data_IF_177012341632
#
_entry.id   IF_177012341632
#
_cell.length_a   1.000
_cell.length_b   1.000
_cell.length_c   1.000
_cell.angle_alpha   90.00
_cell.angle_beta   90.00
_cell.angle_gamma   90.00
#
_symmetry.space_group_name_H-M   'P 1'
#
loop_
_entity.id
_entity.type
_entity.pdbx_description
1 polymer ?
#
# COMPACT_ATOMS: atom_id res chain seq x y z
N UNK A 1 -17.73 18.97 -1.64
CA UNK A 1 -17.77 18.11 -2.51
C UNK A 1 -17.47 18.72 -4.27
N UNK A 2 -16.99 17.77 -4.75
CA UNK A 2 -16.96 17.84 -6.22
C UNK A 2 -17.89 18.20 -6.90
N UNK A 3 -18.50 19.78 -7.97
CA UNK A 3 -19.25 19.78 -8.40
C UNK A 3 -18.59 19.18 -9.96
N UNK A 4 -19.45 18.35 -10.59
CA UNK A 4 -19.69 17.77 -11.67
C UNK A 4 -20.37 18.35 -12.38
N UNK A 5 -20.31 19.01 -13.66
CA UNK A 5 -21.02 18.51 -14.87
C UNK A 5 -20.91 18.49 -16.12
N UNK A 6 -22.39 17.48 -16.66
CA UNK A 6 -22.34 17.42 -18.03
C UNK A 6 -22.29 18.21 -19.00
N UNK A 7 -21.91 18.72 -20.24
CA UNK A 7 -22.68 19.69 -21.24
C UNK A 7 -22.79 20.34 -20.17
N UNK A 8 -22.81 21.13 -19.33
CA UNK A 8 -23.32 22.53 -18.83
C UNK A 8 -24.19 22.11 -17.60
N UNK A 9 -24.90 20.69 -17.80
CA UNK A 9 -25.65 20.32 -17.05
C UNK A 9 -24.81 20.24 -14.88
N UNK A 10 -25.25 20.65 -14.00
CA UNK A 10 -24.86 19.86 -12.48
C UNK A 10 -25.19 18.87 -12.91
N UNK A 11 -24.24 18.05 -12.69
CA UNK A 11 -24.37 16.74 -11.52
C UNK A 11 -24.59 16.31 -10.20
N UNK A 12 -25.88 15.82 -9.27
CA UNK A 12 -25.80 15.44 -8.03
C UNK A 12 -26.29 13.96 -8.25
N UNK A 13 -26.29 13.22 -6.68
CA UNK A 13 -26.17 12.26 -5.92
C UNK A 13 -25.37 10.69 -7.14
N UNK A 14 -26.24 9.38 -7.35
CA UNK A 14 -25.98 8.51 -8.10
C UNK A 14 -26.70 8.07 -9.07
N UNK A 15 -26.60 8.18 -10.38
CA UNK A 15 -27.16 7.83 -11.32
C UNK A 15 -26.39 7.28 -12.49
N UNK A 16 -27.89 6.81 -13.59
CA UNK A 16 -26.63 6.52 -14.68
C UNK A 16 -27.20 7.35 -15.65
N UNK A 17 -26.48 7.94 -16.48
CA UNK A 17 -26.84 8.98 -17.83
C UNK A 17 -25.95 8.40 -19.30
N UNK A 18 -26.77 7.92 -20.40
CA UNK A 18 -26.78 7.64 -21.01
C UNK A 18 -26.29 8.40 -22.25
N UNK A 19 -24.73 8.42 -22.81
CA UNK A 19 -24.20 9.53 -23.40
C UNK A 19 -24.18 8.69 -24.92
N UNK A 20 -25.08 9.29 -25.77
CA UNK A 20 -25.41 9.03 -27.48
C UNK A 20 -24.22 9.87 -28.33
N UNK A 21 -23.78 11.00 -28.16
CA UNK A 21 -22.92 12.15 -28.62
C UNK A 21 -21.96 12.25 -28.28
N UNK A 22 -20.91 13.25 -29.03
CA UNK A 22 -19.48 13.70 -27.67
C UNK A 22 -20.01 14.60 -26.73
N UNK A 23 -19.64 14.04 -25.63
CA UNK A 23 -20.44 14.86 -24.45
C UNK A 23 -18.88 15.60 -23.19
N UNK A 24 -18.96 16.37 -22.93
CA UNK A 24 -17.59 17.13 -22.23
C UNK A 24 -18.20 17.06 -20.23
N UNK A 25 -17.48 16.28 -20.11
CA UNK A 25 -17.87 16.45 -18.58
C UNK A 25 -16.58 17.06 -17.95
N UNK A 26 -17.39 18.16 -17.29
CA UNK A 26 -16.23 19.06 -16.34
C UNK A 26 -16.18 18.66 -14.70
N UNK A 27 -15.11 18.60 -13.93
CA UNK A 27 -15.45 18.85 -12.75
C UNK A 27 -14.06 19.72 -12.67
N UNK A 28 -15.11 20.44 -11.38
CA UNK A 28 -14.19 21.18 -10.59
C UNK A 28 -12.92 21.51 -10.34
N UNK A 29 -11.60 21.81 -9.99
CA UNK A 29 -10.21 21.60 -10.10
C UNK A 29 -10.29 20.32 -10.43
N UNK A 30 -10.14 19.31 -11.47
CA UNK A 30 -9.80 18.64 -11.65
C UNK A 30 -9.14 19.00 -13.43
N UNK A 31 -10.50 19.18 -13.93
CA UNK A 31 -10.31 19.73 -15.45
C UNK A 31 -11.63 19.01 -16.01
N UNK A 32 -11.87 19.06 -17.12
CA UNK A 32 -12.33 18.97 -18.82
C UNK A 32 -12.11 17.89 -19.30
N UNK A 33 -13.33 16.57 -19.08
CA UNK A 33 -12.79 15.04 -20.00
C UNK A 33 -14.21 15.36 -20.73
N UNK A 34 -13.39 14.82 -22.31
CA UNK A 34 -13.89 14.56 -23.55
C UNK A 34 -14.85 13.20 -23.31
N UNK A 35 -15.75 13.02 -23.24
CA UNK A 35 -16.31 11.47 -23.31
C UNK A 35 -16.79 11.06 -25.09
N UNK A 36 -15.92 10.13 -25.88
CA UNK A 36 -16.44 9.79 -26.84
C UNK A 36 -17.11 8.55 -27.24
N UNK A 37 -18.36 8.25 -27.28
CA UNK A 37 -18.66 6.77 -27.07
C UNK A 37 -18.83 6.14 -28.31
N UNK A 38 -18.10 5.06 -28.18
CA UNK A 38 -17.28 4.27 -28.78
C UNK A 38 -18.30 3.41 -29.67
N UNK A 39 -18.06 3.39 -31.32
CA UNK A 39 -19.14 2.59 -31.84
C UNK A 39 -18.57 3.66 -33.58
N UNK A 40 -18.32 2.82 -34.59
CA UNK A 40 -18.23 3.62 -35.58
C UNK A 40 -19.28 3.81 -36.62
N UNK A 41 -20.38 3.44 -36.09
CA UNK A 41 -21.79 3.88 -36.74
C UNK A 41 -22.70 4.60 -36.34
N UNK A 42 -22.29 5.06 -34.72
CA UNK A 42 -24.03 5.72 -33.66
C UNK A 42 -23.85 6.80 -34.83
N UNK A 43 -22.97 7.83 -35.63
CA UNK A 43 -23.28 9.16 -35.97
C UNK A 43 -24.37 8.52 -37.03
N UNK A 44 -23.89 7.37 -38.15
CA UNK A 44 -24.78 7.03 -39.22
C UNK A 44 -26.15 6.73 -38.92
N UNK A 45 -26.30 6.17 -38.02
CA UNK A 45 -27.74 5.36 -37.32
C UNK A 45 -28.38 6.64 -37.00
N UNK A 46 -27.66 7.97 -36.12
CA UNK A 46 -28.83 9.28 -35.98
C UNK A 46 -28.83 10.08 -37.46
N UNK A 47 -28.17 9.97 -38.48
CA UNK A 47 -28.74 10.06 -39.69
C UNK A 47 -29.26 9.55 -39.71
N UNK A 48 -29.33 8.57 -40.08
CA UNK A 48 -30.35 7.47 -40.56
C UNK A 48 -32.01 7.58 -40.06
N UNK A 49 -31.74 7.65 -38.58
CA UNK A 49 -32.72 7.75 -37.56
C UNK A 49 -33.65 9.38 -38.49
N UNK A 50 -32.98 10.48 -38.28
CA UNK A 50 -33.49 11.67 -38.81
C UNK A 50 -33.95 12.09 -40.28
N UNK A 51 -33.25 11.30 -41.37
CA UNK A 51 -33.74 11.15 -42.65
C UNK A 51 -35.22 10.66 -42.82
N UNK A 52 -35.29 9.27 -42.21
CA UNK A 52 -36.64 8.52 -41.87
C UNK A 52 -37.81 9.24 -41.04
N UNK A 53 -37.35 9.86 -40.18
CA UNK A 53 -38.40 11.03 -39.12
C UNK A 53 -38.70 11.84 -40.58
N UNK A 54 -37.74 12.63 -41.16
CA UNK A 54 -38.34 13.35 -41.95
C UNK A 54 -39.09 12.56 -42.69
N UNK A 55 -39.17 11.86 -43.64
CA UNK A 55 -39.61 10.92 -44.37
C UNK A 55 -41.07 11.13 -43.91
N UNK A 56 -41.27 10.28 -42.91
CA UNK A 56 -42.44 9.91 -42.06
C UNK A 56 -43.32 11.58 -42.04
N UNK A 57 -42.64 12.58 -41.33
CA UNK A 57 -43.59 13.76 -41.39
C UNK A 57 -44.02 14.38 -42.47
N UNK A 58 -42.99 14.21 -44.07
CA UNK A 58 -43.51 14.38 -44.88
C UNK A 58 -44.80 14.00 -45.12
N UNK A 59 -45.02 12.51 -45.13
CA UNK A 59 -46.39 11.71 -45.50
C UNK A 59 -47.09 12.47 -44.63
N UNK A 60 -47.08 12.32 -43.05
CA UNK A 60 -48.04 13.06 -42.11
C UNK A 60 -48.71 14.22 -42.96
N UNK A 61 -47.72 15.10 -43.35
CA UNK A 61 -48.44 16.32 -43.95
C UNK A 61 -49.08 16.49 -45.28
N UNK A 62 -48.58 15.15 -46.01
CA UNK A 62 -49.30 15.00 -47.39
C UNK A 62 -50.75 14.25 -46.76
N UNK A 63 -50.71 13.83 -46.05
CA UNK A 63 -52.15 13.25 -45.74
C UNK A 63 -53.12 14.24 -44.71
N UNK A 64 -52.30 15.57 -44.40
CA UNK A 64 -53.35 16.31 -43.39
C UNK A 64 -53.45 15.85 -42.29
N UNK A 65 -52.64 14.70 -42.12
CA UNK A 65 -52.97 13.57 -40.38
C UNK A 65 -51.79 13.87 -39.73
N UNK A 66 -51.75 14.40 -38.27
CA UNK A 66 -50.79 14.50 -37.08
C UNK A 66 -50.09 13.56 -36.86
N UNK A 67 -50.95 11.77 -36.95
CA UNK A 67 -50.02 10.84 -36.53
C UNK A 67 -50.42 9.68 -37.35
N UNK A 68 -49.66 8.73 -37.29
CA UNK A 68 -49.66 7.65 -38.01
C UNK A 68 -51.17 6.73 -37.47
N UNK A 69 -51.44 6.82 -36.22
CA UNK A 69 -52.45 6.46 -35.81
C UNK A 69 -53.95 6.69 -36.32
N UNK A 70 -54.21 8.10 -36.54
CA UNK A 70 -55.27 8.80 -37.01
C UNK A 70 -55.33 8.39 -38.53
N UNK A 71 -54.48 8.43 -39.11
CA UNK A 71 -54.34 7.50 -40.46
C UNK A 71 -54.80 6.08 -40.68
N UNK A 72 -54.63 5.52 -39.67
CA UNK A 72 -55.10 3.91 -39.74
C UNK A 72 -56.62 4.14 -38.96
N UNK A 73 -56.81 4.96 -37.82
CA UNK A 73 -58.32 5.24 -37.42
C UNK A 73 -59.38 5.99 -38.92
N UNK A 74 -58.68 6.71 -39.54
CA UNK A 74 -59.43 7.07 -40.77
C UNK A 74 -59.41 5.83 -41.99
N UNK A 75 -59.12 5.19 -41.87
CA UNK A 75 -58.70 4.16 -42.88
C UNK A 75 -59.71 3.05 -42.57
N UNK A 76 -59.84 2.85 -41.13
CA UNK A 76 -60.59 1.81 -40.69
C UNK A 76 -62.14 2.39 -40.88
N UNK A 77 -62.45 3.78 -40.47
CA UNK A 77 -63.64 4.12 -40.16
C UNK A 77 -64.25 4.25 -42.46
N UNK A 78 -63.49 4.89 -43.11
CA UNK A 78 -64.20 4.56 -44.35
C UNK A 78 -63.95 2.88 -45.13
N UNK A 79 -63.21 2.44 -44.57
CA UNK A 79 -63.43 0.91 -44.88
C UNK A 79 -64.75 0.34 -44.39
N UNK A 80 -65.16 0.86 -43.29
CA UNK A 80 -66.68 0.44 -42.25
C UNK A 80 -67.93 1.36 -43.08
N UNK A 81 -67.62 2.46 -43.52
CA UNK A 81 -68.54 3.05 -44.15
C UNK A 81 -68.52 2.94 -45.86
N UNK A 82 -67.52 2.25 -46.33
CA UNK A 82 -68.25 1.56 -47.66
C UNK A 82 -68.75 0.38 -47.37
N UNK A 83 -68.60 -0.49 -46.48
CA UNK A 83 -69.23 -1.82 -46.54
C UNK A 83 -71.02 -1.11 -46.18
N UNK A 84 -70.88 -0.42 -45.15
CA UNK A 84 -72.20 0.19 -44.70
C UNK A 84 -73.38 0.56 -46.40
N UNK A 85 -72.09 1.19 -47.20
CA UNK A 85 -73.12 1.74 -47.90
C UNK A 85 -73.69 0.57 -49.35
N UNK A 86 -72.84 -0.54 -49.27
CA UNK A 86 -72.94 -1.49 -50.06
C UNK A 86 -73.59 -2.35 -49.70
N UNK A 87 -73.93 -2.25 -48.11
CA UNK A 87 -75.37 -3.50 -47.75
C UNK A 87 -76.67 -2.64 -47.45
N UNK A 88 -76.27 -1.38 -47.44
CA UNK A 88 -77.61 -0.23 -47.43
C UNK A 88 -78.36 -0.81 -49.19
N UNK A 89 -77.29 -0.47 -50.25
CA UNK A 89 -77.59 -0.61 -51.64
C UNK A 89 -78.00 -1.77 -52.10
N UNK A 90 -77.84 -2.79 -51.16
CA UNK A 90 -78.13 -4.33 -51.22
C UNK A 90 -79.46 -4.20 -50.90
N UNK A 91 -79.80 -3.72 -49.64
CA UNK A 91 -81.13 -4.04 -48.82
C UNK A 91 -82.29 -3.14 -49.77
N UNK A 92 -81.86 -1.50 -50.36
CA UNK A 92 -82.43 -1.21 -51.12
C UNK A 92 -83.07 -1.67 -52.58
N UNK A 93 -82.09 -2.61 -53.42
CA UNK A 93 -82.62 -2.87 -54.15
C UNK A 93 -83.18 -4.44 -54.03
N UNK A 94 -83.13 -5.06 -53.14
CA UNK A 94 -83.94 -6.17 -52.55
C UNK A 94 -85.57 -5.78 -52.16
N UNK A 95 -85.71 -4.85 -51.62
CA UNK A 95 -87.18 -4.29 -50.87
C UNK A 95 -87.75 -3.62 -52.17
N UNK A 96 -87.05 -3.11 -52.65
CA UNK A 96 -87.42 -1.62 -53.56
C UNK A 96 -86.70 -1.80 -55.28
N UNK A 97 -86.66 -3.03 -55.77
CA UNK A 97 -85.99 -2.93 -57.10
C UNK A 97 -85.80 -1.61 -57.92
N UNK A 98 -87.33 -1.09 -57.88
CA UNK A 98 -87.65 -0.20 -58.94
C UNK A 98 -87.38 1.43 -58.15
N UNK A 99 -86.94 1.32 -57.41
CA UNK A 99 -86.74 2.49 -55.94
C UNK A 99 -88.11 2.71 -55.46
N UNK A 100 -88.01 3.43 -54.21
CA UNK A 100 -88.61 3.81 -53.25
C UNK A 100 -89.89 4.15 -53.67
N UNK A 101 -90.28 4.99 -54.88
CA UNK A 101 -91.39 5.54 -55.51
C UNK A 101 -91.84 4.24 -56.12
N UNK A 102 -91.32 3.26 -57.18
CA UNK A 102 -92.08 2.23 -57.30
C UNK A 102 -93.00 1.11 -56.46
N UNK A 103 -92.36 1.39 -55.17
CA UNK A 103 -92.59 0.47 -54.15
C UNK A 103 -94.02 0.86 -53.64
N UNK A 104 -94.27 2.82 -53.84
CA UNK A 104 -95.01 3.68 -53.42
C UNK A 104 -96.27 3.28 -54.24
N UNK A 105 -95.69 3.34 -55.56
CA UNK A 105 -97.05 3.44 -56.80
C UNK A 105 -97.93 1.42 -56.33
N UNK A 106 -96.69 0.81 -56.07
CA UNK A 106 -97.52 -1.20 -55.80
C UNK A 106 -98.14 -0.95 -54.56
N UNK A 107 -97.49 -0.32 -53.33
CA UNK A 107 -98.49 -0.10 -52.21
C UNK A 107 -100.03 0.41 -52.54
N UNK A 108 -100.36 1.42 -53.30
CA UNK A 108 -101.35 2.38 -54.09
C UNK A 108 -102.06 1.26 -54.63
N UNK A 109 -102.04 0.54 -55.43
CA UNK A 109 -102.29 -0.48 -56.78
C UNK A 109 -103.12 -1.48 -55.79
N UNK A 110 -102.08 -2.13 -54.52
CA UNK A 110 -102.73 -3.15 -54.23
C UNK A 110 -104.09 -2.51 -52.76
N UNK A 111 -103.64 -1.52 -52.30
CA UNK A 111 -104.74 -0.73 -51.36
C UNK A 111 -105.93 -0.45 -52.15
N UNK A 112 -106.26 -0.47 -53.51
CA UNK A 112 -107.18 -0.34 -54.25
C UNK A 112 -107.99 -1.29 -54.43
N UNK A 113 -107.12 -2.55 -55.10
CA UNK A 113 -107.72 -3.75 -55.01
C UNK A 113 -108.05 -4.47 -54.28
N UNK A 114 -107.68 -4.31 -52.97
CA UNK A 114 -108.15 -4.64 -51.60
C UNK A 114 -109.66 -4.24 -51.43
N UNK A 115 -109.51 -2.73 -51.29
CA UNK A 115 -110.70 -2.39 -51.45
C UNK A 115 -111.87 -2.82 -52.21
N UNK A 116 -111.61 -3.26 -53.65
CA UNK A 116 -112.20 -3.31 -54.59
C UNK A 116 -112.99 -4.70 -54.37
N UNK A 117 -111.86 -5.53 -53.89
CA UNK A 117 -112.15 -6.90 -53.67
C UNK A 117 -113.25 -7.31 -52.19
N UNK A 118 -112.87 -6.08 -50.84
CA UNK A 118 -113.72 -6.13 -50.20
C UNK A 118 -115.33 -5.70 -50.42
N UNK A 119 -115.50 -4.81 -51.31
CA UNK A 119 -116.76 -4.59 -51.66
C UNK A 119 -117.25 -5.41 -52.62
N UNK A 120 -117.03 -5.99 -52.82
CA UNK A 120 -117.48 -7.32 -53.82
C UNK A 120 -117.52 -8.74 -52.97
N UNK A 121 -117.47 -9.17 -52.20
CA UNK A 121 -117.19 -10.03 -50.53
C UNK A 121 -118.40 -9.39 -50.60
N UNK A 122 -118.58 -8.15 -50.02
CA UNK A 122 -119.93 -7.87 -49.13
C UNK A 122 -121.09 -8.43 -49.99
N UNK A 123 -121.07 -8.57 -51.21
CA UNK A 123 -122.30 -9.02 -51.87
C UNK A 123 -122.47 -10.22 -51.95
N UNK A 124 -122.42 -11.29 -51.57
CA UNK A 124 -122.62 -12.61 -51.74
C UNK A 124 -123.27 -13.19 -50.51
N UNK A 125 -124.28 -13.75 -51.17
CA UNK A 125 -125.08 -14.30 -49.83
C UNK A 125 -124.80 -16.10 -49.53
N UNK A 126 -124.87 -16.59 -48.36
CA UNK A 126 -124.02 -17.88 -47.37
C UNK A 126 -124.52 -19.18 -48.33
N UNK A 127 -123.61 -19.85 -49.02
CA UNK A 127 -123.97 -21.52 -49.29
C UNK A 127 -124.91 -22.49 -48.73
N UNK A 128 -125.32 -23.37 -49.23
CA UNK A 128 -126.29 -24.45 -48.38
C UNK A 128 -125.17 -25.59 -48.35
N UNK A 129 -125.97 -26.06 -47.25
CA UNK A 129 -125.24 -27.33 -46.33
C UNK A 129 -124.77 -28.95 -46.91
N UNK A 130 -124.49 -29.34 -47.05
CA UNK A 130 -123.82 -30.62 -47.82
C UNK A 130 -124.01 -32.08 -47.23
N UNK A 131 -124.45 -33.08 -48.16
CA UNK A 131 -124.62 -33.98 -47.81
C UNK A 131 -123.54 -35.40 -47.80
N UNK A 132 -123.48 -36.22 -47.01
CA UNK A 132 -122.65 -37.55 -46.45
C UNK A 132 -122.40 -38.25 -47.41
N UNK A 133 -121.35 -38.06 -48.60
CA UNK A 133 -120.88 -38.84 -48.86
C UNK A 133 -119.61 -38.92 -47.99
N UNK A 134 -119.13 -40.97 -48.35
CA UNK A 134 -117.96 -41.31 -47.78
C UNK A 134 -116.75 -40.26 -47.89
N UNK A 135 -116.32 -39.08 -46.93
CA UNK A 135 -115.40 -38.33 -47.17
C UNK A 135 -114.48 -39.17 -46.35
N UNK A 136 -113.04 -39.09 -46.86
CA UNK A 136 -111.66 -39.83 -46.04
C UNK A 136 -112.02 -39.21 -44.39
N UNK A 137 -112.16 -39.52 -43.33
CA UNK A 137 -112.40 -39.07 -42.19
C UNK A 137 -111.12 -38.00 -41.80
N UNK A 138 -111.58 -36.67 -41.56
CA UNK A 138 -110.44 -35.48 -41.25
C UNK A 138 -108.84 -36.28 -40.90
N UNK A 139 -109.41 -37.29 -39.61
CA UNK A 139 -108.30 -37.80 -39.14
C UNK A 139 -107.15 -38.99 -39.99
N UNK A 140 -107.82 -39.52 -41.22
CA UNK A 140 -107.09 -40.53 -41.77
C UNK A 140 -106.18 -38.75 -42.98
N UNK A 141 -106.77 -37.89 -43.35
CA UNK A 141 -106.53 -36.53 -44.28
C UNK A 141 -104.86 -36.30 -43.48
N UNK A 142 -105.59 -35.52 -42.44
CA UNK A 142 -104.68 -35.11 -41.44
C UNK A 142 -103.03 -36.22 -41.07
N UNK A 143 -103.45 -38.01 -41.04
CA UNK A 143 -102.45 -38.15 -41.17
C UNK A 143 -101.40 -38.41 -42.12
N UNK A 144 -102.16 -38.49 -43.25
CA UNK A 144 -101.39 -38.73 -44.52
C UNK A 144 -100.54 -37.73 -44.66
N UNK A 145 -101.30 -36.37 -44.37
CA UNK A 145 -100.90 -34.97 -44.73
C UNK A 145 -99.51 -34.92 -43.69
N UNK A 146 -99.65 -35.37 -42.71
CA UNK A 146 -98.54 -35.49 -41.41
C UNK A 146 -97.29 -36.19 -41.69
N UNK A 147 -97.76 -37.32 -42.37
CA UNK A 147 -96.69 -38.57 -43.07
C UNK A 147 -95.61 -37.91 -44.04
N UNK A 148 -96.51 -37.11 -44.86
CA UNK A 148 -95.91 -36.51 -45.86
C UNK A 148 -95.16 -35.63 -45.89
N UNK A 149 -95.28 -34.02 -45.14
CA UNK A 149 -94.62 -33.13 -44.42
C UNK A 149 -93.30 -34.06 -43.52
N UNK A 150 -93.77 -34.78 -42.87
CA UNK A 150 -92.45 -35.88 -42.06
C UNK A 150 -91.31 -36.01 -43.14
N UNK A 151 -91.78 -37.04 -44.42
CA UNK A 151 -91.55 -37.66 -45.08
C UNK A 151 -90.54 -36.30 -45.88
N UNK A 152 -91.37 -35.02 -46.27
CA UNK A 152 -90.69 -33.91 -46.73
C UNK A 152 -89.57 -33.24 -46.25
N UNK A 153 -89.76 -33.23 -44.81
CA UNK A 153 -88.69 -32.12 -44.10
C UNK A 153 -87.64 -33.20 -43.93
N UNK A 154 -87.39 -34.75 -43.75
CA UNK A 154 -86.14 -35.54 -43.71
C UNK A 154 -85.43 -35.31 -45.28
N UNK A 155 -86.45 -35.65 -46.38
CA UNK A 155 -85.63 -35.20 -47.78
C UNK A 155 -85.26 -34.10 -47.91
N UNK A 156 -85.87 -32.84 -47.38
CA UNK A 156 -84.82 -31.75 -47.42
C UNK A 156 -83.86 -31.52 -46.55
N UNK A 157 -84.11 -32.15 -45.16
CA UNK A 157 -82.45 -32.26 -44.41
C UNK A 157 -81.44 -33.40 -45.21
N UNK A 158 -81.78 -33.99 -45.46
CA UNK A 158 -80.56 -35.00 -46.48
C UNK A 158 -80.33 -34.24 -47.54
N UNK A 159 -80.95 -33.38 -48.58
CA UNK A 159 -80.83 -32.69 -49.81
C UNK A 159 -79.94 -31.37 -48.86
N UNK A 160 -80.05 -30.93 -47.75
CA UNK A 160 -79.26 -29.61 -47.08
C UNK A 160 -78.13 -30.18 -46.90
N UNK A 161 -77.99 -31.52 -46.11
CA UNK A 161 -76.57 -32.16 -45.65
C UNK A 161 -75.89 -32.20 -47.19
N UNK A 162 -76.01 -33.20 -48.35
CA UNK A 162 -75.55 -33.17 -48.83
C UNK A 162 -75.25 -31.97 -50.12
N UNK A 163 -75.82 -30.73 -49.90
CA UNK A 163 -75.63 -29.82 -50.33
C UNK A 163 -74.16 -29.17 -49.65
N UNK A 164 -74.45 -29.03 -48.00
CA UNK A 164 -73.27 -28.98 -47.25
C UNK A 164 -71.90 -29.37 -47.48
N UNK A 165 -72.20 -30.69 -47.23
CA UNK A 165 -70.76 -31.63 -47.84
C UNK A 165 -70.01 -31.55 -49.32
N UNK A 166 -70.84 -31.20 -50.33
CA UNK A 166 -70.47 -30.79 -51.36
C UNK A 166 -70.10 -29.71 -51.48
N UNK A 167 -70.09 -28.59 -51.08
CA UNK A 167 -69.80 -26.98 -50.73
C UNK A 167 -68.26 -27.40 -49.82
N UNK A 168 -68.53 -28.30 -49.14
CA UNK A 168 -67.39 -28.36 -48.02
C UNK A 168 -66.13 -29.12 -48.79
N UNK A 169 -66.02 -30.22 -49.53
CA UNK A 169 -65.61 -31.10 -50.44
C UNK A 169 -65.12 -30.05 -51.48
N UNK A 170 -66.17 -29.41 -52.00
CA UNK A 170 -65.41 -27.99 -52.85
C UNK A 170 -64.11 -27.24 -52.70
N UNK A 171 -64.56 -26.36 -51.33
CA UNK A 171 -63.69 -25.39 -50.83
C UNK A 171 -62.28 -26.41 -50.29
N UNK A 172 -62.25 -27.67 -49.61
CA UNK A 172 -61.13 -28.57 -49.34
C UNK A 172 -60.36 -28.38 -50.81
N UNK A 173 -61.14 -29.26 -51.68
CA UNK A 173 -60.46 -28.94 -53.14
C UNK A 173 -59.65 -27.35 -53.77
N UNK A 174 -60.53 -26.85 -53.61
CA UNK A 174 -59.48 -25.61 -54.33
C UNK A 174 -58.64 -25.07 -53.09
N UNK A 175 -58.56 -25.26 -52.10
CA UNK A 175 -57.47 -24.88 -51.10
C UNK A 175 -56.24 -25.84 -51.24
N UNK A 176 -56.76 -27.27 -51.61
CA UNK A 176 -56.03 -28.39 -52.20
C UNK A 176 -54.76 -28.05 -53.03
N UNK A 177 -55.40 -27.31 -54.29
CA UNK A 177 -54.94 -27.14 -55.54
C UNK A 177 -54.41 -25.97 -55.49
N UNK A 178 -54.82 -24.58 -54.57
CA UNK A 178 -53.95 -23.43 -54.34
C UNK A 178 -52.52 -23.29 -53.95
N UNK A 179 -52.72 -24.43 -53.17
CA UNK A 179 -51.34 -24.80 -52.22
C UNK A 179 -50.80 -25.38 -53.17
N UNK A 180 -51.27 -26.62 -54.21
CA UNK A 180 -50.46 -27.19 -54.86
C UNK A 180 -49.70 -26.46 -56.05
N UNK A 181 -50.26 -25.39 -56.63
CA UNK A 181 -49.82 -23.99 -57.30
C UNK A 181 -49.31 -22.83 -57.00
N UNK A 182 -49.07 -22.98 -55.55
CA UNK A 182 -48.20 -22.34 -54.76
C UNK A 182 -46.79 -22.80 -55.12
N UNK A 183 -46.92 -24.45 -54.48
CA UNK A 183 -45.40 -25.20 -54.23
C UNK A 183 -44.86 -25.35 -55.19
N UNK A 184 -45.90 -25.59 -56.54
CA UNK A 184 -45.29 -25.55 -58.22
C UNK A 184 -45.02 -24.46 -58.20
N UNK A 185 -45.35 -23.18 -57.88
CA UNK A 185 -44.64 -21.99 -58.52
C UNK A 185 -43.31 -21.36 -57.78
N UNK A 186 -43.16 -21.63 -56.69
CA UNK A 186 -41.92 -21.86 -55.68
C UNK A 186 -40.58 -22.93 -56.50
N UNK A 187 -41.04 -24.27 -56.61
CA UNK A 187 -40.18 -25.37 -57.22
C UNK A 187 -40.32 -24.93 -58.73
N UNK A 188 -40.91 -24.34 -59.82
CA UNK A 188 -40.50 -23.44 -61.25
C UNK A 188 -40.23 -22.27 -61.23
N UNK A 189 -40.27 -21.45 -59.98
CA UNK A 189 -39.21 -20.43 -60.23
C UNK A 189 -38.18 -20.42 -60.62
N UNK A 190 -37.73 -19.33 -62.09
CA UNK A 190 -36.83 -19.15 -62.43
C UNK A 190 -35.35 -18.68 -62.14
N UNK A 191 -36.00 -18.26 -61.05
CA UNK A 191 -34.94 -17.93 -60.33
C UNK A 191 -34.56 -18.48 -58.92
N UNK A 192 -34.66 -19.83 -59.18
CA UNK A 192 -34.48 -20.89 -57.50
C UNK A 192 -33.00 -21.32 -57.90
N UNK A 193 -32.53 -21.51 -58.78
CA UNK A 193 -31.51 -21.59 -59.12
C UNK A 193 -30.34 -21.11 -58.74
N UNK A 194 -30.53 -19.63 -58.87
CA UNK A 194 -29.57 -19.06 -58.66
C UNK A 194 -29.66 -18.36 -57.20
N UNK A 195 -30.58 -18.21 -56.59
CA UNK A 195 -31.12 -18.27 -55.00
C UNK A 195 -30.36 -19.63 -54.52
N UNK A 196 -30.33 -20.46 -54.68
CA UNK A 196 -29.49 -21.46 -54.11
C UNK A 196 -27.97 -21.52 -54.73
N UNK A 197 -27.72 -21.23 -55.52
CA UNK A 197 -26.32 -20.83 -55.87
C UNK A 197 -26.05 -19.91 -55.17
N UNK A 198 -26.57 -18.41 -55.06
CA UNK A 198 -26.26 -17.69 -54.15
C UNK A 198 -26.01 -17.97 -52.78
N UNK A 199 -26.71 -18.37 -51.87
CA UNK A 199 -27.00 -19.11 -50.72
C UNK A 199 -26.00 -20.11 -50.41
N UNK A 200 -25.61 -20.93 -51.50
CA UNK A 200 -24.59 -22.27 -51.17
C UNK A 200 -23.10 -21.57 -51.44
N UNK A 201 -22.71 -20.05 -52.25
CA UNK A 201 -21.58 -19.17 -52.07
C UNK A 201 -21.49 -18.37 -50.82
N UNK A 202 -22.82 -18.06 -49.96
CA UNK A 202 -22.62 -17.37 -49.11
C UNK A 202 -22.33 -18.33 -48.10
N UNK A 203 -23.13 -19.70 -48.00
CA UNK A 203 -22.29 -20.13 -46.85
C UNK A 203 -21.46 -21.14 -46.52
N UNK A 204 -20.20 -21.12 -48.24
CA UNK A 204 -18.76 -21.37 -48.59
C UNK A 204 -18.21 -20.19 -47.52
N UNK A 205 -18.61 -18.84 -47.40
CA UNK A 205 -17.89 -17.39 -47.65
C UNK A 205 -17.67 -17.27 -46.11
N UNK A 206 -18.83 -18.05 -45.39
CA UNK A 206 -19.37 -17.94 -43.59
C UNK A 206 -18.43 -18.91 -43.13
N UNK A 207 -18.32 -19.85 -43.91
CA UNK A 207 -17.33 -21.05 -43.38
C UNK A 207 -15.86 -20.64 -43.70
N UNK A 208 -15.56 -20.58 -44.17
CA UNK A 208 -13.70 -20.02 -44.55
C UNK A 208 -13.87 -18.92 -43.43
N UNK A 209 -14.50 -18.21 -43.51
CA UNK A 209 -14.50 -16.78 -42.84
C UNK A 209 -14.45 -17.12 -40.97
N UNK A 210 -14.79 -17.98 -40.67
CA UNK A 210 -15.19 -18.83 -39.33
C UNK A 210 -14.45 -19.42 -39.56
N UNK A 211 -13.64 -20.35 -40.54
CA UNK A 211 -12.40 -21.43 -40.46
C UNK A 211 -10.64 -20.55 -40.20
N UNK A 212 -11.15 -19.33 -40.99
CA UNK A 212 -10.03 -18.22 -40.99
C UNK A 212 -10.40 -16.90 -39.30
N UNK A 213 -11.18 -17.06 -38.73
CA UNK A 213 -11.14 -16.53 -37.55
C UNK A 213 -10.45 -17.70 -36.28
N UNK A 214 -11.17 -18.76 -36.28
CA UNK A 214 -10.72 -19.92 -35.31
C UNK A 214 -9.42 -19.89 -35.73
N UNK A 215 -8.56 -20.19 -36.84
CA UNK A 215 -7.52 -20.19 -36.92
C UNK A 215 -6.81 -18.68 -36.52
N UNK A 216 -6.49 -17.74 -36.39
CA UNK A 216 -6.69 -16.82 -35.92
C UNK A 216 -6.76 -16.47 -34.18
N UNK A 217 -7.71 -16.86 -33.93
CA UNK A 217 -8.02 -17.43 -32.40
C UNK A 217 -6.97 -18.05 -31.46
N UNK A 218 -6.82 -19.19 -32.30
CA UNK A 218 -5.93 -20.07 -31.75
C UNK A 218 -4.56 -19.65 -31.97
N UNK A 219 -4.09 -19.25 -33.13
CA UNK A 219 -2.37 -18.27 -33.06
C UNK A 219 -2.55 -17.05 -31.96
N UNK A 220 -3.52 -16.64 -31.85
CA UNK A 220 -3.20 -15.43 -30.66
C UNK A 220 -3.03 -16.01 -29.04
N UNK A 221 -4.16 -16.88 -29.35
CA UNK A 221 -4.01 -18.10 -27.78
C UNK A 221 -2.44 -17.95 -27.46
N UNK A 222 -1.55 -19.44 -28.88
CA UNK A 222 -0.72 -19.96 -28.64
C UNK A 222 -0.09 -18.94 -27.90
N UNK A 223 0.54 -17.52 -28.68
CA UNK A 223 0.78 -16.43 -28.61
C UNK A 223 1.15 -15.81 -27.03
N UNK A 224 -0.16 -16.37 -26.40
CA UNK A 224 -0.67 -15.66 -25.15
C UNK A 224 0.01 -16.85 -23.81
N UNK A 225 -0.44 -18.09 -24.41
CA UNK A 225 0.06 -19.02 -24.05
C UNK A 225 1.86 -18.58 -23.74
N UNK A 226 2.43 -18.66 -24.99
CA UNK A 226 3.74 -18.44 -25.20
C UNK A 226 4.21 -17.34 -24.11
N UNK A 227 3.55 -16.67 -24.21
CA UNK A 227 3.50 -14.88 -23.21
C UNK A 227 3.56 -15.39 -21.32
N UNK A 228 2.77 -16.31 -21.00
CA UNK A 228 2.72 -16.74 -19.76
C UNK A 228 2.49 -15.71 -18.88
N UNK A 229 1.34 -14.98 -19.35
CA UNK A 229 1.04 -13.59 -18.30
C UNK A 229 0.87 -14.01 -16.94
N UNK A 230 0.72 -15.33 -16.52
CA UNK A 230 0.57 -15.28 -14.71
C UNK A 230 2.34 -15.34 -14.33
N UNK A 231 2.80 -15.42 -15.02
CA UNK A 231 4.20 -15.54 -14.38
C UNK A 231 4.91 -14.59 -14.59
N UNK A 232 4.64 -13.03 -15.79
CA UNK A 232 4.48 -11.62 -16.21
C UNK A 232 4.58 -11.50 -14.87
N UNK A 233 3.26 -11.56 -13.97
CA UNK A 233 2.51 -10.60 -12.91
C UNK A 233 3.43 -11.49 -11.63
N UNK A 234 3.43 -13.03 -11.29
CA UNK A 234 4.50 -13.22 -10.34
C UNK A 234 5.81 -12.19 -10.27
N UNK A 235 6.13 -12.56 -11.88
CA UNK A 235 7.41 -11.26 -11.75
C UNK A 235 7.11 -10.11 -11.48
N UNK A 236 6.39 -9.35 -11.74
CA UNK A 236 6.26 -7.94 -11.69
C UNK A 236 6.00 -8.02 -9.68
N UNK A 237 5.10 -9.00 -9.41
CA UNK A 237 5.13 -8.45 -7.60
C UNK A 237 6.35 -8.77 -6.70
N UNK A 238 7.04 -9.69 -7.85
CA UNK A 238 8.39 -10.29 -7.24
C UNK A 238 9.49 -9.01 -7.22
N UNK A 239 9.66 -8.58 -7.99
CA UNK A 239 9.86 -7.30 -8.57
C UNK A 239 9.69 -5.70 -7.59
N UNK A 240 8.56 -5.96 -7.56
CA UNK A 240 8.02 -4.61 -6.43
C UNK A 240 8.52 -5.27 -5.29
N UNK A 241 8.37 -6.25 -4.43
CA UNK A 241 8.72 -6.52 -3.22
C UNK A 241 10.07 -6.49 -3.30
N UNK A 242 10.59 -6.80 -4.03
CA UNK A 242 12.11 -6.63 -4.15
C UNK A 242 12.60 -5.00 -3.86
N UNK A 243 12.15 -4.07 -4.74
CA UNK A 243 12.52 -2.55 -5.05
C UNK A 243 11.66 -2.29 -3.85
N UNK A 244 11.05 -2.18 -2.86
CA UNK A 244 9.90 -1.91 -1.49
C UNK A 244 10.85 -2.18 -0.95
N UNK A 245 11.43 -3.42 -0.66
CA UNK A 245 12.18 -3.55 0.08
C UNK A 245 13.93 -2.89 0.37
N UNK A 246 14.21 -2.88 -1.10
CA UNK A 246 15.51 -1.94 -1.26
C UNK A 246 15.35 -0.80 -0.62
N UNK A 247 14.42 -0.27 -1.23
CA UNK A 247 14.13 1.33 -0.47
C UNK A 247 13.85 1.34 0.97
N UNK A 248 13.04 0.51 1.60
CA UNK A 248 12.85 0.50 3.05
C UNK A 248 14.23 0.62 3.86
N UNK A 249 14.59 -0.20 3.34
CA UNK A 249 16.39 -0.82 3.72
C UNK A 249 17.38 0.89 3.46
N UNK A 250 17.55 1.41 2.39
CA UNK A 250 17.67 2.26 2.10
C UNK A 250 17.81 3.70 3.01
N UNK A 251 16.08 3.90 3.07
CA UNK A 251 15.68 4.77 3.87
C UNK A 251 16.10 4.95 5.22
N UNK A 252 15.99 3.88 5.68
CA UNK A 252 16.87 2.94 6.90
C UNK A 252 18.16 3.54 7.43
N UNK A 253 19.05 2.89 6.67
CA UNK A 253 20.27 3.41 6.37
C UNK A 253 20.71 5.08 6.88
N UNK A 254 19.71 5.69 5.96
CA UNK A 254 20.09 6.80 5.71
C UNK A 254 19.75 7.23 7.05
N UNK A 255 18.20 7.23 7.18
CA UNK A 255 18.37 7.70 8.81
C UNK A 255 18.87 7.23 10.19
N UNK A 256 19.65 6.26 10.16
CA UNK A 256 20.87 5.77 11.14
C UNK A 256 21.94 6.58 11.00
N UNK A 257 22.13 6.97 9.17
CA UNK A 257 23.80 7.83 9.06
C UNK A 257 23.48 9.13 9.74
N UNK A 258 22.23 10.01 9.40
CA UNK A 258 22.08 11.13 10.35
C UNK A 258 21.91 11.01 11.77
N UNK A 259 20.93 10.15 12.29
CA UNK A 259 21.45 10.17 13.74
C UNK A 259 22.40 9.66 13.94
N UNK A 260 23.74 9.07 13.68
CA UNK A 260 24.91 8.79 14.17
C UNK A 260 26.13 10.06 13.85
N UNK A 261 25.80 10.57 12.69
CA UNK A 261 25.90 12.07 12.43
C UNK A 261 25.81 13.12 13.39
N UNK A 262 24.70 13.21 13.84
CA UNK A 262 24.65 14.05 14.89
C UNK A 262 25.10 13.86 16.52
N UNK A 263 25.17 12.25 16.89
CA UNK A 263 25.71 11.74 17.79
C UNK A 263 27.05 12.30 17.80
N UNK A 264 28.07 12.35 16.58
CA UNK A 264 29.29 12.60 16.13
C UNK A 264 29.36 14.28 16.23
N UNK A 265 28.61 14.97 15.94
CA UNK A 265 28.59 16.23 15.79
C UNK A 265 28.07 16.46 17.45
N UNK A 266 27.06 16.19 18.21
CA UNK A 266 27.04 16.37 19.58
C UNK A 266 28.67 15.95 20.70
N UNK A 267 28.90 14.79 20.52
CA UNK A 267 30.15 13.81 21.27
C UNK A 267 31.01 14.98 20.44
N UNK A 268 31.39 15.49 19.64
CA UNK A 268 32.63 16.38 18.64
C UNK A 268 32.86 17.70 19.53
N UNK A 269 30.80 18.40 19.76
CA UNK A 269 31.13 19.72 20.60
C UNK A 269 30.99 19.76 21.68
N UNK A 270 31.67 18.32 22.45
CA UNK A 270 32.06 18.20 23.81
C UNK A 270 33.43 18.77 24.20
N UNK A 271 34.58 18.92 23.10
CA UNK A 271 35.63 19.47 23.34
C UNK A 271 36.41 18.88 23.59
N UNK A 272 36.25 17.28 23.49
CA UNK A 272 36.79 15.79 24.58
C UNK A 272 38.06 16.08 23.60
N UNK A 273 38.20 16.36 22.66
CA UNK A 273 40.00 16.43 21.55
C UNK A 273 40.62 17.89 22.32
N UNK A 274 39.90 18.71 22.59
CA UNK A 274 40.89 19.65 22.98
C UNK A 274 40.60 19.59 24.63
N UNK A 275 40.18 19.03 25.59
CA UNK A 275 40.70 18.37 26.80
C UNK A 275 41.68 17.27 27.07
N UNK A 276 41.56 16.36 26.10
CA UNK A 276 42.89 15.39 25.70
C UNK A 276 44.30 16.29 25.85
N UNK A 277 44.03 17.08 24.57
CA UNK A 277 45.37 17.94 24.15
C UNK A 277 45.97 18.73 25.30
N UNK A 278 45.12 19.56 26.36
CA UNK A 278 45.39 20.16 27.35
C UNK A 278 45.79 19.13 28.36
N UNK A 279 45.22 18.24 28.58
CA UNK A 279 45.55 17.15 29.52
C UNK A 279 46.77 16.74 29.35
N UNK A 280 46.94 16.38 27.94
CA UNK A 280 48.66 15.97 27.37
C UNK A 280 49.88 16.78 27.86
N UNK A 281 49.52 18.27 27.44
CA UNK A 281 50.50 19.16 27.85
C UNK A 281 50.64 19.50 29.09
N UNK A 282 49.32 19.54 30.05
CA UNK A 282 49.76 19.31 31.48
C UNK A 282 50.78 18.12 31.67
N UNK A 283 50.83 16.83 30.94
CA UNK A 283 51.28 15.75 31.70
C UNK A 283 52.86 15.96 31.51
N UNK A 284 52.90 16.30 30.03
CA UNK A 284 54.10 16.68 30.01
C UNK A 284 54.98 17.55 30.17
N UNK A 285 54.32 18.80 30.75
CA UNK A 285 55.18 19.52 31.96
C UNK A 285 55.14 19.25 33.23
N UNK A 286 54.31 18.73 33.92
CA UNK A 286 54.61 17.64 35.37
C UNK A 286 56.10 16.71 35.13
N UNK A 287 55.83 15.84 33.74
CA UNK A 287 56.88 15.15 33.73
C UNK A 287 58.60 16.15 33.21
N UNK A 288 58.34 16.67 32.34
CA UNK A 288 59.22 17.29 33.12
C UNK A 288 59.69 18.23 33.89
N UNK A 289 59.22 18.46 34.62
CA UNK A 289 59.16 19.35 36.18
C UNK A 289 59.66 18.21 37.20
N UNK A 290 59.38 16.76 37.34
CA UNK A 290 59.82 15.79 38.02
C UNK A 290 60.84 14.92 37.45
N UNK A 291 61.62 15.47 36.36
CA UNK A 291 62.96 14.97 35.67
C UNK A 291 64.24 16.26 36.05
N UNK A 292 63.35 17.58 36.30
CA UNK A 292 64.43 18.63 36.37
C UNK A 292 64.23 18.37 38.14
N UNK A 293 63.22 17.87 38.58
CA UNK A 293 62.96 17.71 40.98
C UNK A 293 63.97 16.86 41.14
N UNK A 294 63.90 15.72 40.08
CA UNK A 294 64.83 14.00 40.59
C UNK A 294 65.91 14.61 40.26
N UNK A 295 66.30 15.28 38.93
CA UNK A 295 68.11 15.18 39.07
C UNK A 295 68.69 16.15 40.46
N UNK A 296 67.96 16.90 40.49
CA UNK A 296 68.36 18.12 41.94
C UNK A 296 68.52 16.99 42.76
N UNK A 297 67.83 16.38 42.97
CA UNK A 297 67.64 15.01 44.22
C UNK A 297 68.89 14.49 43.70
N UNK A 298 68.83 13.56 42.94
CA UNK A 298 70.38 12.66 42.92
C UNK A 298 71.50 13.73 42.65
N UNK A 299 71.67 14.92 42.88
CA UNK A 299 72.92 15.93 42.77
C UNK A 299 72.74 15.66 44.22
N UNK A 300 71.96 16.20 45.01
CA UNK A 300 71.93 16.41 46.06
C UNK A 300 72.78 15.49 47.38
N UNK A 301 72.49 13.93 46.67
CA UNK A 301 72.55 13.12 47.01
C UNK A 301 73.92 12.74 46.88
N UNK A 302 74.07 12.92 45.67
CA UNK A 302 75.62 12.54 45.15
C UNK A 302 76.86 13.29 45.90
N UNK A 303 76.29 14.54 46.17
CA UNK A 303 76.81 15.91 47.04
C UNK A 303 76.94 15.10 48.64
N UNK A 304 75.80 14.61 49.00
CA UNK A 304 76.20 14.43 50.70
C UNK A 304 76.92 12.99 50.69
N UNK A 305 76.90 12.61 49.31
CA UNK A 305 77.60 10.55 50.00
C UNK A 305 78.72 11.12 49.61
N UNK A 306 79.37 12.47 48.80
CA UNK A 306 80.84 12.62 48.85
C UNK A 306 81.72 13.31 50.05
N UNK A 307 80.39 14.30 50.60
CA UNK A 307 81.08 15.23 51.49
C UNK A 307 81.15 14.06 53.11
N UNK A 308 80.15 12.88 53.10
CA UNK A 308 80.35 11.93 54.35
C UNK A 308 81.76 11.39 53.54
N UNK A 309 81.70 11.00 52.23
CA UNK A 309 83.09 10.27 52.30
C UNK A 309 84.17 10.79 52.80
N UNK A 310 84.40 12.61 52.03
CA UNK A 310 85.55 13.31 52.47
C UNK A 310 85.26 13.68 54.07
N UNK A 311 84.35 13.55 54.88
CA UNK A 311 84.18 13.58 56.16
C UNK A 311 85.19 12.48 56.99
N UNK A 312 84.30 11.48 56.62
CA UNK A 312 85.44 10.27 57.43
C UNK A 312 86.51 10.01 56.76
N UNK A 313 87.09 10.57 55.59
CA UNK A 313 88.64 10.53 55.12
C UNK A 313 89.28 11.54 55.99
N UNK A 314 88.65 12.66 55.87
CA UNK A 314 88.92 13.38 56.96
C UNK A 314 89.48 12.76 58.64
N UNK A 315 88.51 12.24 59.24
CA UNK A 315 88.24 11.89 60.61
C UNK A 315 89.84 10.97 60.31
N UNK A 316 89.50 9.91 59.86
CA UNK A 316 91.03 9.04 59.43
C UNK A 316 92.28 9.66 59.43
N UNK A 317 92.47 10.45 58.74
CA UNK A 317 93.70 11.49 58.37
C UNK A 317 93.82 11.81 60.20
N UNK A 318 93.27 12.49 60.80
CA UNK A 318 93.19 13.36 62.17
C UNK A 318 93.65 12.17 63.29
N UNK A 319 92.74 10.98 62.99
CA UNK A 319 92.88 9.79 64.53
C UNK A 319 94.70 9.35 64.24
N UNK A 320 94.91 8.82 63.37
CA UNK A 320 96.58 8.55 63.28
C UNK A 320 97.20 9.56 64.30
N UNK A 321 97.57 10.73 63.72
CA UNK A 321 98.11 11.93 64.40
C UNK A 321 97.89 11.82 65.89
N UNK A 322 96.42 12.20 66.35
CA UNK A 322 96.24 12.35 67.24
C UNK A 322 96.35 11.24 68.07
N UNK A 323 96.03 10.40 68.24
CA UNK A 323 96.41 9.04 68.76
C UNK A 323 97.88 8.73 69.00
N UNK A 324 98.59 9.20 68.35
CA UNK A 324 100.37 9.17 68.75
C UNK A 324 100.43 10.71 69.88
N UNK A 325 99.96 11.73 69.69
CA UNK A 325 99.76 12.48 70.54
C UNK A 325 99.56 12.08 72.26
N UNK A 326 97.68 12.15 72.09
CA UNK A 326 97.44 10.85 73.30
C UNK A 326 98.15 9.91 73.84
N UNK A 327 98.81 9.13 72.78
CA UNK A 327 99.45 8.21 74.07
C UNK A 327 101.09 8.63 74.31
N UNK A 328 101.42 9.14 73.65
CA UNK A 328 102.78 10.01 74.55
C UNK A 328 102.74 10.62 75.53
N UNK A 329 101.24 11.52 75.86
CA UNK A 329 101.14 11.92 77.06
C UNK A 329 100.29 11.07 78.16
N UNK A 330 99.71 10.11 77.60
CA UNK A 330 99.11 8.57 78.04
C UNK A 330 99.78 7.89 79.00
N UNK A 331 101.52 7.66 78.11
CA UNK A 331 102.08 7.14 78.89
C UNK A 331 102.78 7.32 79.95
N UNK A 332 103.24 8.90 79.86
CA UNK A 332 104.06 9.80 80.89
C UNK A 332 103.48 9.52 82.09
N UNK A 333 101.91 9.72 82.26
CA UNK A 333 100.90 9.24 83.28
C UNK A 333 100.70 7.85 83.81
N UNK A 334 100.70 7.05 82.98
CA UNK A 334 101.07 5.24 82.87
C UNK A 334 102.02 4.83 81.88
N UNK A 335 102.92 4.28 82.71
CA UNK A 335 103.14 3.64 81.69
C UNK A 335 102.85 2.10 80.83
N UNK A 336 103.17 2.29 79.61
CA UNK A 336 102.64 1.15 78.50
C UNK A 336 100.98 1.27 78.39
N UNK A 337 100.86 2.44 79.04
CA UNK A 337 98.92 2.56 78.46
C UNK A 337 98.90 2.85 77.44
N UNK A 338 97.79 2.38 76.51
CA UNK A 338 97.15 2.84 75.46
C UNK A 338 95.98 3.45 75.74
N UNK A 339 95.46 4.52 74.58
CA UNK A 339 94.02 5.14 74.35
C UNK A 339 93.92 4.93 72.77
N UNK A 340 92.71 4.54 73.02
CA UNK A 340 92.02 4.37 71.16
C UNK A 340 90.82 5.51 71.27
N UNK A 341 91.13 5.83 69.86
CA UNK A 341 89.97 7.41 69.72
C UNK A 341 89.09 6.74 68.83
N UNK A 342 87.93 7.08 68.91
CA UNK A 342 86.75 6.91 68.45
C UNK A 342 86.21 7.61 67.09
N UNK A 343 85.24 7.58 65.86
CA UNK A 343 85.26 8.47 64.72
C UNK A 343 84.95 9.50 65.39
N UNK A 344 84.27 9.84 66.14
CA UNK A 344 84.15 11.28 67.05
C UNK A 344 85.29 12.21 67.09
N UNK A 345 85.96 11.13 67.39
CA UNK A 345 87.37 11.98 68.12
C UNK A 345 87.59 11.99 69.33
N UNK A 346 86.78 11.28 69.98
CA UNK A 346 86.74 11.42 71.28
C UNK A 346 87.04 10.47 71.97
N UNK A 347 88.20 10.65 72.92
CA UNK A 347 88.89 9.03 74.32
C UNK A 347 87.95 7.65 74.37
N UNK A 348 88.34 6.98 73.39
CA UNK A 348 87.62 5.47 73.75
C UNK A 348 88.41 4.74 75.11
N UNK A 349 88.86 3.61 74.48
CA UNK A 349 89.03 2.80 75.30
C UNK A 349 90.65 2.98 75.89
N UNK A 350 90.67 2.93 77.22
CA UNK A 350 92.15 2.73 77.92
C UNK A 350 92.56 1.61 78.37
N UNK A 351 93.45 0.86 77.77
CA UNK A 351 94.39 -0.44 78.08
C UNK A 351 95.68 -0.12 79.15
N UNK A 352 95.88 -0.61 80.11
CA UNK A 352 96.76 -0.76 81.21
C UNK A 352 97.26 -1.78 81.19
N UNK A 353 98.37 -2.01 80.98
CA UNK A 353 98.91 -3.72 81.16
C UNK A 353 99.79 -3.77 82.74
N UNK A 354 99.81 -2.96 83.68
CA UNK A 354 100.41 -3.50 84.84
C UNK A 354 99.07 -2.51 85.93
N UNK A 355 98.74 -3.34 86.48
CA UNK A 355 97.78 -3.28 88.43
C UNK A 355 97.70 -4.64 88.42
N UNK A 356 97.94 -5.20 89.57
CA UNK A 356 97.37 -6.71 89.73
C UNK A 356 96.02 -7.35 89.92
N UNK A 357 95.63 -7.15 89.08
CA UNK A 357 94.20 -7.56 87.97
C UNK A 357 94.33 -7.56 86.70
N UNK A 358 93.95 -8.93 85.91
CA UNK A 358 94.17 -9.03 84.82
C UNK A 358 93.63 -7.86 83.78
N UNK A 359 94.56 -7.21 82.89
CA UNK A 359 94.42 -6.43 82.31
C UNK A 359 92.95 -5.44 82.47
N UNK A 360 93.04 -4.32 82.94
CA UNK A 360 92.07 -3.16 83.55
C UNK A 360 91.87 -2.40 81.98
N UNK A 361 91.22 -2.71 81.48
CA UNK A 361 90.56 -2.13 80.05
C UNK A 361 89.16 -1.69 79.83
N UNK A 362 89.24 -0.43 80.59
CA UNK A 362 87.74 0.70 80.70
C UNK A 362 87.91 1.33 79.65
N UNK A 363 86.38 1.93 79.47
CA UNK A 363 85.88 2.92 78.60
C UNK A 363 86.18 4.17 79.62
N UNK A 364 86.64 5.19 78.84
CA UNK A 364 87.60 6.72 79.56
C UNK A 364 86.35 7.26 80.37
N UNK A 365 84.97 6.91 80.11
CA UNK A 365 84.02 7.32 80.81
C UNK A 365 83.59 6.80 82.36
N UNK A 366 84.34 5.60 82.25
CA UNK A 366 83.70 4.97 83.53
C UNK A 366 85.46 4.99 84.47
N UNK A 367 85.78 5.98 84.25
CA UNK A 367 87.32 5.97 85.35
C UNK A 367 86.41 6.81 86.22
N UNK A 368 87.32 7.09 87.06
CA UNK A 368 87.15 8.30 88.78
C UNK A 368 87.36 9.28 88.12
N UNK A 369 86.82 9.78 89.19
CA UNK A 369 86.26 11.73 88.53
C UNK A 369 87.53 12.29 88.12
N UNK A 370 88.94 12.30 89.34
CA UNK A 370 90.27 12.60 89.01
C UNK A 370 90.72 12.16 87.82
N UNK A 371 90.91 10.81 87.08
CA UNK A 371 91.34 10.28 86.22
C UNK A 371 90.42 10.85 85.13
N UNK A 372 89.38 10.71 84.62
CA UNK A 372 88.42 11.79 83.79
C UNK A 372 89.10 13.16 83.76
N UNK A 373 89.38 13.93 84.71
CA UNK A 373 89.83 15.28 84.59
C UNK A 373 91.25 14.99 83.85
N UNK A 374 92.19 14.39 84.49
CA UNK A 374 93.40 13.76 84.00
C UNK A 374 93.92 13.39 82.48
N UNK A 375 92.40 12.61 82.16
CA UNK A 375 92.41 12.33 80.86
C UNK A 375 92.08 13.60 79.83
N UNK A 376 90.96 14.40 80.27
CA UNK A 376 90.87 15.49 79.68
C UNK A 376 91.68 16.45 78.98
N UNK A 377 92.67 16.49 80.33
CA UNK A 377 93.98 17.84 80.07
C UNK A 377 94.82 16.93 78.91
N UNK A 378 95.02 15.76 78.73
CA UNK A 378 95.76 15.05 78.26
C UNK A 378 95.21 15.23 77.05
N UNK A 379 93.91 15.04 76.78
CA UNK A 379 93.49 15.23 75.18
C UNK A 379 93.47 16.42 74.93
N UNK A 380 93.20 17.43 75.70
CA UNK A 380 93.61 18.93 75.16
C UNK A 380 95.00 18.91 74.58
N UNK A 381 96.17 18.79 75.58
CA UNK A 381 97.11 18.92 75.06
C UNK A 381 97.65 18.13 73.94
N UNK A 382 97.52 17.19 73.33
CA UNK A 382 97.89 16.33 72.30
C UNK A 382 96.82 17.07 71.02
N UNK A 383 95.51 17.34 71.20
CA UNK A 383 94.60 18.63 70.34
C UNK A 383 95.53 19.62 70.21
N UNK A 384 96.16 20.40 71.18
CA UNK A 384 97.15 21.31 70.51
C UNK A 384 98.43 21.01 70.08
N UNK A 385 99.02 19.78 70.58
CA UNK A 385 99.94 19.78 69.64
C UNK A 385 100.02 19.05 68.40
N UNK A 386 98.62 18.36 68.22
CA UNK A 386 97.80 18.33 66.37
C UNK A 386 97.60 19.91 65.95
N UNK A 387 96.97 20.51 66.73
CA UNK A 387 96.70 22.00 66.05
C UNK A 387 98.29 22.76 65.63
N UNK A 388 99.58 22.55 66.63
CA UNK A 388 100.54 23.09 66.39
C UNK A 388 101.15 22.54 65.46
N UNK A 389 101.18 21.03 64.73
CA UNK A 389 101.70 20.73 63.50
C UNK A 389 100.94 20.93 62.52
N UNK A 390 99.75 21.42 62.40
CA UNK A 390 98.83 21.90 61.27
C UNK A 390 99.29 23.36 60.94
N UNK A 391 99.90 23.76 61.92
CA UNK A 391 100.25 25.40 61.87
C UNK A 391 99.52 26.24 62.60
N UNK A 392 98.91 26.13 63.44
CA UNK A 392 97.69 26.72 64.43
C UNK A 392 98.20 26.65 65.80
N UNK A 393 99.10 27.27 66.43
CA UNK A 393 99.18 27.20 67.85
C UNK A 393 98.59 27.72 68.49
N UNK A 394 97.89 26.72 69.87
CA UNK A 394 97.27 27.18 70.39
C UNK A 394 97.41 27.28 71.94
N UNK A 395 96.97 28.23 72.31
CA UNK A 395 97.38 28.57 73.95
C UNK A 395 96.30 28.08 74.72
N UNK A 396 96.46 27.14 75.87
CA UNK A 396 95.83 26.07 76.31
C UNK A 396 96.39 26.36 78.23
N UNK A 397 94.80 27.50 78.73
CA UNK A 397 94.95 28.29 79.61
C UNK A 397 94.06 27.06 80.51
N UNK A 398 94.60 26.57 81.66
CA UNK A 398 94.05 25.30 82.73
C UNK A 398 93.45 26.49 84.11
N UNK A 399 91.99 25.97 83.93
CA UNK A 399 91.24 26.98 85.13
C UNK A 399 90.74 25.94 85.97
N UNK A 400 91.46 25.74 86.93
CA UNK A 400 90.97 24.65 88.20
C UNK A 400 90.93 23.19 87.10
N UNK A 401 91.86 22.84 86.67
CA UNK A 401 92.30 21.44 86.38
C UNK A 401 92.76 20.74 87.29
N UNK A 402 92.21 19.94 87.98
CA UNK A 402 92.85 18.91 88.43
C UNK A 402 92.11 18.93 89.94
N UNK A 403 91.04 19.73 90.31
CA UNK A 403 90.41 20.06 91.93
C UNK A 403 90.68 18.64 92.89
N UNK A 404 90.33 17.36 91.73
CA UNK A 404 89.70 16.45 92.68
C UNK A 404 91.45 14.91 92.21
N UNK A 405 92.61 15.24 91.68
CA UNK A 405 94.15 14.75 92.13
C UNK A 405 94.38 14.32 93.43
N UNK A 406 94.92 13.33 94.12
CA UNK A 406 95.48 13.37 94.89
C UNK A 406 96.69 13.99 95.26
N UNK A 407 97.15 14.14 96.48
CA UNK A 407 97.87 15.20 96.73
C UNK A 407 99.87 14.76 96.33
N UNK A 408 99.49 13.03 95.91
CA UNK A 408 100.92 12.06 95.77
C UNK A 408 101.11 12.81 94.34
N UNK A 409 100.33 13.01 93.60
CA UNK A 409 100.27 13.31 92.01
C UNK A 409 100.86 14.71 91.80
N UNK A 410 100.71 15.36 92.46
CA UNK A 410 100.57 17.38 91.86
C UNK A 410 102.33 17.58 92.04
N UNK A 411 102.92 16.95 92.85
CA UNK A 411 104.64 17.39 93.05
C UNK A 411 105.74 16.20 92.06
N UNK A 412 104.92 15.96 90.67
CA UNK A 412 105.67 15.30 89.97
C UNK A 412 105.32 15.25 88.76
#
# INVERSE_FOLDING_TARGET
AAQISLDGQALAGMGEHLITTAAELDIANVGRLQIIPGGTDLAELVREEAEVSAAHQVLLQRLGLPSLAEAEARYVTHQQALKDIKHSEKTLQTLAPTGIEGLRAELAAHTERKRESEEQQAGLDPLPERGDGSIETLVQADARQKAAREHLEQVEHQSSEARQRLITMQASRDAALRERDAQQALVNAPDRAQRLQNANSELLRFRAESEALQQSITAKQSHVDAARPDILVQDVERFRRSAEQAEQTHRSRQHEIILLQGKLEEAGAQGLEEERAEQCVRAEAAQRRYQELKRRAEALDLLLTLLEAKRRELIKRLQAPLRIHINRYVQILFPQATLDIGEDLIPGRLTRPNQDVAGSSGMVGDLSFGAREQMGVITRLAYADLLQESGRPTLIILDDALVHSDDQRLEH
#
